data_IF_385849432874
#
_entry.id   IF_385849432874
#
_cell.length_a   1.000
_cell.length_b   1.000
_cell.length_c   1.000
_cell.angle_alpha   90.00
_cell.angle_beta   90.00
_cell.angle_gamma   90.00
#
_symmetry.space_group_name_H-M   'P 1'
#
loop_
_entity.id
_entity.type
_entity.pdbx_description
1 polymer ?
#
# COMPACT_ATOMS: atom_id res chain seq x y z
N UNK A 1 -17.46 8.67 7.31
CA UNK A 1 -16.54 8.37 7.99
C UNK A 1 -15.49 8.26 6.72
N UNK A 2 -14.61 8.94 6.68
CA UNK A 2 -13.51 7.82 5.56
C UNK A 2 -13.12 6.64 5.90
N UNK A 3 -12.45 6.98 7.24
CA UNK A 3 -12.10 5.74 7.46
C UNK A 3 -13.47 3.88 7.38
N UNK A 4 -14.36 4.34 7.45
CA UNK A 4 -15.00 3.41 7.84
C UNK A 4 -15.65 2.89 6.08
N UNK A 5 -15.01 3.49 4.84
CA UNK A 5 -15.66 2.80 3.87
C UNK A 5 -14.42 2.56 2.98
N UNK A 6 -13.27 2.34 3.80
CA UNK A 6 -12.55 1.57 2.66
C UNK A 6 -12.14 0.27 3.44
N UNK A 7 -12.65 -1.03 3.66
CA UNK A 7 -12.29 -2.06 4.49
C UNK A 7 -12.27 -3.23 3.66
N UNK A 8 -11.38 -4.48 4.52
CA UNK A 8 -10.88 -5.36 3.53
C UNK A 8 -12.34 -6.27 3.21
N UNK A 9 -12.41 -6.93 2.33
CA UNK A 9 -13.39 -7.12 1.05
C UNK A 9 -13.28 -8.96 0.96
N UNK A 10 -14.09 -10.13 0.22
CA UNK A 10 -13.91 -11.02 0.15
C UNK A 10 -13.59 -10.93 -1.63
N UNK A 11 -13.31 -10.39 -1.88
CA UNK A 11 -12.88 -10.16 -3.77
C UNK A 11 -11.83 -10.58 -3.90
N UNK A 12 -11.48 -11.42 -4.96
CA UNK A 12 -11.08 -12.20 -5.59
C UNK A 12 -10.05 -11.43 -5.93
N UNK A 13 -8.56 -11.58 -5.54
CA UNK A 13 -7.64 -10.60 -5.53
C UNK A 13 -7.28 -11.32 -7.07
N UNK A 14 -6.65 -12.75 -7.34
CA UNK A 14 -6.45 -12.58 -8.58
C UNK A 14 -7.16 -12.18 -10.00
N UNK A 15 -8.50 -12.22 -9.79
CA UNK A 15 -9.47 -11.36 -10.75
C UNK A 15 -9.33 -9.97 -11.11
N UNK A 16 -9.40 -9.30 -9.69
CA UNK A 16 -9.19 -8.18 -9.84
C UNK A 16 -7.80 -7.96 -10.65
N UNK A 17 -6.41 -8.25 -10.40
CA UNK A 17 -5.54 -8.14 -11.28
C UNK A 17 -5.66 -8.55 -12.24
N UNK A 18 -6.11 -9.45 -12.64
CA UNK A 18 -6.49 -10.15 -14.24
C UNK A 18 -7.03 -8.89 -15.47
N UNK A 19 -7.92 -8.68 -14.52
CA UNK A 19 -9.21 -7.45 -14.76
C UNK A 19 -8.58 -6.46 -15.24
N UNK A 20 -6.81 -5.84 -14.66
CA UNK A 20 -6.17 -4.78 -14.94
C UNK A 20 -5.58 -4.41 -16.28
N UNK A 21 -6.11 -3.09 -16.75
CA UNK A 21 -5.78 -2.51 -17.85
C UNK A 21 -4.73 -1.57 -18.02
N UNK A 22 -4.00 -0.99 -18.94
CA UNK A 22 -3.51 -2.17 -20.24
C UNK A 22 -2.77 -3.08 -20.02
N UNK A 23 -2.30 -3.83 -20.59
CA UNK A 23 -1.42 -4.97 -20.46
C UNK A 23 -0.22 -4.94 -19.45
N UNK A 24 0.22 -3.90 -19.81
CA UNK A 24 1.46 -3.57 -18.68
C UNK A 24 0.62 -3.52 -17.70
N UNK A 25 -0.01 -2.93 -17.16
CA UNK A 25 -0.59 -2.49 -15.98
C UNK A 25 -1.10 -4.14 -15.13
N UNK A 26 -1.09 -4.70 -15.97
CA UNK A 26 -1.73 -6.19 -15.70
C UNK A 26 -0.47 -6.87 -14.80
N UNK A 27 0.35 -6.86 -15.90
CA UNK A 27 1.73 -7.33 -15.35
C UNK A 27 2.66 -6.90 -14.14
N UNK A 28 2.43 -5.23 -14.33
CA UNK A 28 3.43 -4.80 -13.11
C UNK A 28 2.33 -5.24 -11.88
N UNK A 29 1.00 -5.60 -12.11
CA UNK A 29 0.22 -5.77 -10.29
C UNK A 29 0.64 -7.01 -9.88
N UNK A 30 0.79 -7.88 -11.12
CA UNK A 30 1.07 -9.30 -10.89
C UNK A 30 2.35 -9.60 -9.79
N UNK A 31 3.32 -8.51 -10.53
CA UNK A 31 4.57 -8.35 -10.15
C UNK A 31 5.00 -7.85 -8.90
N UNK A 32 4.26 -6.69 -8.97
CA UNK A 32 4.37 -6.20 -7.22
C UNK A 32 3.46 -7.44 -6.14
N UNK A 33 2.46 -7.99 -6.21
CA UNK A 33 1.78 -9.03 -5.73
C UNK A 33 2.72 -9.60 -5.29
N UNK A 34 3.91 -9.92 -5.89
CA UNK A 34 4.89 -11.40 -5.94
C UNK A 34 5.85 -10.56 -4.65
N UNK A 35 5.97 -9.14 -5.09
CA UNK A 35 6.84 -8.98 -4.13
C UNK A 35 6.28 -8.63 -3.24
N UNK A 36 5.38 -7.79 -2.60
CA UNK A 36 4.85 -7.74 -1.84
C UNK A 36 4.55 -9.01 -0.74
N UNK A 37 4.04 -9.96 -1.50
CA UNK A 37 3.82 -11.24 -0.84
C UNK A 37 4.81 -12.02 -0.17
N UNK A 38 6.19 -12.00 -0.81
CA UNK A 38 7.71 -12.39 -0.75
C UNK A 38 7.88 -11.31 1.03
N UNK A 39 7.61 -10.12 1.18
CA UNK A 39 8.42 -9.28 1.76
C UNK A 39 7.49 -10.06 3.23
N UNK A 40 6.34 -9.68 2.73
CA UNK A 40 5.20 -10.03 3.73
C UNK A 40 4.73 -11.05 5.03
N UNK A 41 5.20 -12.03 3.78
CA UNK A 41 4.61 -13.29 4.21
C UNK A 41 3.20 -13.23 4.35
N UNK A 42 2.52 -12.83 3.92
CA UNK A 42 0.77 -13.17 3.84
C UNK A 42 0.60 -13.01 2.70
N UNK A 43 -0.66 -13.34 2.75
CA UNK A 43 -1.49 -13.58 1.37
C UNK A 43 -2.59 -12.07 0.83
N UNK A 44 -2.78 -11.15 0.00
CA UNK A 44 -3.57 -9.99 -0.06
C UNK A 44 -4.70 -10.25 0.57
N UNK A 45 -5.52 -9.26 0.51
CA UNK A 45 -6.96 -9.04 0.39
C UNK A 45 -7.09 -7.43 -0.06
N UNK A 46 -8.33 -7.52 -1.04
CA UNK A 46 -8.87 -6.82 -1.46
C UNK A 46 -9.52 -5.53 -0.22
N UNK A 47 -9.40 -3.97 -0.57
CA UNK A 47 -9.45 -3.35 0.16
C UNK A 47 -10.75 -2.24 -0.46
N UNK A 48 -11.95 -1.95 -0.21
CA UNK A 48 -12.41 -1.56 -0.68
C UNK A 48 -12.42 -1.96 -2.17
N UNK A 49 -12.90 -1.47 -3.22
CA UNK A 49 -12.98 -1.78 -4.79
C UNK A 49 -11.55 -2.02 -5.53
N UNK A 50 -10.55 -1.11 -5.34
CA UNK A 50 -9.49 -1.18 -6.26
C UNK A 50 -8.40 -1.18 -5.19
N UNK A 51 -8.11 -1.86 -4.03
CA UNK A 51 -6.74 -1.43 -3.42
C UNK A 51 -6.22 -3.24 -2.72
N UNK A 52 -5.08 -3.45 -3.24
CA UNK A 52 -4.61 -4.70 -2.75
C UNK A 52 -3.71 -4.36 -1.65
N UNK A 53 -4.40 -5.12 -0.19
CA UNK A 53 -3.59 -4.60 0.96
C UNK A 53 -3.30 -5.99 1.88
N UNK A 54 -2.08 -5.38 2.27
CA UNK A 54 -1.48 -7.05 3.02
C UNK A 54 -1.49 -6.13 4.72
N UNK A 55 -1.74 -7.24 5.59
CA UNK A 55 -2.15 -7.13 6.83
C UNK A 55 -2.81 -5.54 7.06
N UNK A 56 -3.12 -5.25 8.17
CA UNK A 56 -3.67 -4.06 8.74
C UNK A 56 -3.24 -3.72 10.11
N UNK A 57 -3.32 -2.73 10.44
CA UNK A 57 -2.80 -1.65 11.69
C UNK A 57 -3.99 -0.64 11.82
N UNK A 58 -4.16 -0.59 13.33
CA UNK A 58 -5.32 0.44 14.23
C UNK A 58 -4.46 2.21 13.59
N UNK A 59 -5.43 2.53 12.94
CA UNK A 59 -4.77 4.38 13.40
C UNK A 59 -5.67 5.11 14.02
N UNK A 60 -5.25 6.02 14.64
CA UNK A 60 -5.73 7.33 15.03
C UNK A 60 -5.37 8.53 14.72
N UNK A 61 -6.40 8.77 14.00
CA UNK A 61 -6.27 10.80 13.19
C UNK A 61 -5.24 11.28 14.55
N UNK A 62 -4.11 11.98 13.74
CA UNK A 62 -3.36 12.98 14.76
C UNK A 62 -4.67 14.43 14.84
N UNK A 63 -4.98 14.88 13.69
CA UNK A 63 -6.75 15.89 13.97
C UNK A 63 -7.80 15.82 14.47
N UNK A 64 -8.03 14.29 14.71
CA UNK A 64 -9.26 13.93 15.53
C UNK A 64 -9.33 13.08 15.64
N UNK A 65 -8.64 12.48 17.79
CA UNK A 65 -8.64 10.90 17.78
C UNK A 65 -10.15 10.40 17.51
N UNK A 66 -11.42 11.09 17.78
CA UNK A 66 -12.53 9.91 17.43
C UNK A 66 -12.60 9.68 16.11
N UNK A 67 -11.46 9.75 14.75
CA UNK A 67 -11.69 9.47 13.62
C UNK A 67 -10.39 7.92 13.60
N UNK A 68 -10.93 6.94 13.67
CA UNK A 68 -10.23 5.98 14.13
C UNK A 68 -10.47 4.68 13.03
N UNK A 69 -9.77 3.91 12.98
CA UNK A 69 -10.44 2.66 12.19
C UNK A 69 -9.14 1.40 11.74
N UNK A 70 -9.16 0.60 10.85
CA UNK A 70 -8.14 -0.26 10.21
C UNK A 70 -7.57 0.39 9.00
N UNK A 71 -6.41 0.27 8.48
CA UNK A 71 -5.60 0.54 7.30
C UNK A 71 -5.09 -0.89 6.97
N UNK A 72 -4.74 -1.33 5.85
CA UNK A 72 -3.20 -1.89 5.24
C UNK A 72 -2.04 -1.30 6.11
N UNK A 73 -1.24 -2.42 6.21
CA UNK A 73 0.07 -1.86 6.60
C UNK A 73 0.46 -1.03 4.83
N UNK A 74 0.95 -2.00 4.00
CA UNK A 74 1.16 -1.64 2.86
C UNK A 74 0.07 -1.85 1.90
N UNK A 75 -0.22 -2.03 0.60
CA UNK A 75 -0.67 -1.69 -0.77
C UNK A 75 -0.11 -1.06 -1.69
N UNK A 76 -1.17 -1.56 -2.75
CA UNK A 76 -1.34 -1.11 -4.09
C UNK A 76 -2.30 -1.54 -4.66
N UNK A 77 -2.36 -0.60 -5.61
CA UNK A 77 -3.18 -0.53 -6.84
C UNK A 77 -3.40 0.06 -8.26
N UNK A 78 -3.41 -1.04 -9.26
CA UNK A 78 -3.03 -0.80 -10.23
C UNK A 78 -4.05 -0.37 -10.88
N UNK A 79 -3.99 1.06 -11.48
CA UNK A 79 -4.81 1.99 -11.80
C UNK A 79 -4.17 2.13 -13.60
N UNK A 80 -5.32 2.45 -14.12
CA UNK A 80 -4.81 2.78 -15.80
C UNK A 80 -3.51 3.55 -16.00
N UNK A 81 -3.81 4.51 -15.27
CA UNK A 81 -2.31 6.16 -15.74
C UNK A 81 -1.71 5.73 -15.10
N UNK A 82 -1.68 4.73 -14.06
CA UNK A 82 -0.07 4.61 -13.01
C UNK A 82 -0.75 3.55 -11.71
N UNK A 83 0.55 3.33 -11.20
CA UNK A 83 0.61 2.49 -10.09
C UNK A 83 0.96 3.38 -8.76
N UNK A 84 -0.33 2.83 -7.46
CA UNK A 84 -0.92 3.27 -6.56
C UNK A 84 -0.25 2.92 -5.14
N UNK A 85 0.91 3.39 -4.47
CA UNK A 85 1.70 2.24 -3.96
C UNK A 85 1.48 2.85 -2.70
N UNK A 86 1.02 2.49 -1.54
CA UNK A 86 0.45 2.62 -0.68
C UNK A 86 1.36 2.25 0.78
N UNK A 87 1.52 3.05 1.93
CA UNK A 87 2.66 3.49 3.35
C UNK A 87 3.78 3.11 2.78
N UNK A 88 4.45 3.85 2.25
CA UNK A 88 5.75 3.77 1.95
C UNK A 88 6.81 5.07 2.08
N UNK A 89 5.87 6.09 2.61
CA UNK A 89 6.33 7.30 3.32
C UNK A 89 5.61 7.79 4.22
N UNK A 90 4.75 6.81 5.31
CA UNK A 90 4.45 7.62 5.92
C UNK A 90 5.33 7.47 7.43
N UNK A 91 6.54 6.50 7.40
CA UNK A 91 7.01 6.72 8.66
C UNK A 91 8.24 6.68 8.02
N UNK A 92 8.97 7.38 9.49
CA UNK A 92 10.69 8.20 8.99
C UNK A 92 11.34 7.61 8.05
N UNK A 93 11.63 5.92 8.82
CA UNK A 93 12.89 5.04 7.26
C UNK A 93 12.39 5.34 6.06
N UNK A 94 10.96 5.13 5.79
CA UNK A 94 10.11 4.86 4.76
C UNK A 94 10.64 6.40 4.03
N UNK A 95 10.33 7.49 4.66
CA UNK A 95 10.15 8.38 3.70
C UNK A 95 11.74 9.05 3.36
N UNK A 96 12.68 8.44 3.79
CA UNK A 96 14.16 8.76 4.24
C UNK A 96 14.51 7.92 2.96
N UNK A 97 14.28 6.29 2.93
CA UNK A 97 14.95 6.01 1.72
C UNK A 97 14.31 6.28 0.44
N UNK A 98 12.94 6.86 0.32
CA UNK A 98 11.67 7.01 -0.51
C UNK A 98 12.55 7.40 -1.70
N UNK A 99 13.50 8.25 -2.07
CA UNK A 99 14.23 8.79 -2.88
C UNK A 99 15.54 7.84 -4.24
N UNK A 100 15.70 6.97 -3.47
CA UNK A 100 16.26 5.96 -3.98
C UNK A 100 15.33 4.99 -4.57
N UNK A 101 14.00 5.03 -4.90
CA UNK A 101 13.30 4.15 -5.44
C UNK A 101 13.15 4.48 -7.01
N UNK A 102 13.22 5.24 -7.30
CA UNK A 102 13.34 5.52 -9.12
C UNK A 102 12.44 6.73 -9.51
N UNK A 103 11.97 6.57 -10.12
CA UNK A 103 11.23 7.70 -11.23
C UNK A 103 9.49 7.37 -10.36
N UNK A 104 9.39 8.64 -9.18
CA UNK A 104 7.83 8.70 -8.89
C UNK A 104 7.21 10.23 -8.36
N UNK A 105 6.24 10.14 -8.44
CA UNK A 105 5.71 11.33 -7.94
C UNK A 105 4.64 11.11 -6.67
N UNK A 106 4.38 11.81 -6.29
CA UNK A 106 3.70 11.32 -4.36
C UNK A 106 2.34 12.19 -4.58
N UNK A 107 1.31 11.41 -3.95
CA UNK A 107 0.24 11.76 -3.41
C UNK A 107 0.07 12.08 -2.16
N UNK A 108 -1.27 12.83 -1.78
CA UNK A 108 -1.30 12.75 -0.13
C UNK A 108 -0.89 11.71 0.94
N UNK A 109 -1.39 10.44 0.18
CA UNK A 109 -1.48 8.92 1.29
C UNK A 109 -0.65 8.33 0.19
N UNK A 110 -0.16 8.48 -1.00
CA UNK A 110 0.67 7.46 -1.65
C UNK A 110 1.69 7.52 -2.32
N UNK A 111 1.93 6.81 -3.13
CA UNK A 111 3.26 7.24 -3.74
C UNK A 111 2.58 6.61 -5.24
N UNK A 112 2.91 7.76 -6.51
CA UNK A 112 2.52 6.71 -7.93
C UNK A 112 3.98 6.46 -8.78
N UNK A 113 3.50 5.66 -9.64
CA UNK A 113 4.59 5.14 -10.07
C UNK A 113 4.15 4.64 -11.55
N UNK A 114 4.60 4.74 -12.72
CA UNK A 114 4.62 4.51 -14.20
C UNK A 114 4.12 3.17 -14.52
N UNK A 115 5.80 2.59 -13.95
CA UNK A 115 5.98 1.47 -14.39
C UNK A 115 7.10 1.06 -13.31
N UNK A 116 6.63 -0.63 -13.15
CA UNK A 116 8.14 -1.06 -12.80
C UNK A 116 9.61 -0.87 -13.24
N UNK A 117 9.66 -0.50 -14.23
CA UNK A 117 10.83 -0.67 -14.86
C UNK A 117 11.60 -0.22 -14.72
N UNK A 118 11.28 1.40 -13.78
CA UNK A 118 11.90 3.02 -13.68
C UNK A 118 11.70 2.82 -11.92
N UNK A 119 12.12 1.34 -11.46
CA UNK A 119 11.55 1.28 -10.04
C UNK A 119 12.42 -0.08 -9.63
N UNK A 120 13.68 0.58 -8.33
CA UNK A 120 14.33 -0.06 -8.14
C UNK A 120 13.69 -1.14 -7.02
N UNK A 121 13.64 -2.32 -7.58
CA UNK A 121 13.08 -3.46 -6.93
C UNK A 121 13.66 -3.87 -5.41
N UNK A 122 14.64 -3.83 -5.32
CA UNK A 122 15.56 -4.13 -3.91
C UNK A 122 15.25 -3.10 -2.93
N UNK A 123 15.20 -1.60 -3.19
CA UNK A 123 14.70 -0.52 -2.02
C UNK A 123 13.10 -0.52 -2.35
N UNK A 124 11.98 -1.14 -3.30
CA UNK A 124 11.00 -1.11 -3.15
C UNK A 124 10.37 -2.47 -2.17
N UNK A 125 11.44 -3.46 -2.11
CA UNK A 125 10.79 -4.57 -1.13
C UNK A 125 11.70 -4.06 0.29
N UNK A 126 12.78 -3.32 0.41
CA UNK A 126 13.18 -2.18 1.67
C UNK A 126 12.01 -1.44 2.03
N UNK A 127 11.30 -1.14 1.36
CA UNK A 127 9.95 0.49 1.67
C UNK A 127 8.94 -0.34 2.15
N UNK A 128 8.54 -1.81 1.86
CA UNK A 128 7.53 -2.71 2.04
C UNK A 128 7.71 -3.40 3.20
N UNK A 129 9.06 -3.63 3.21
CA UNK A 129 8.95 -4.22 5.29
C UNK A 129 9.04 -2.94 5.69
N UNK A 130 9.68 -1.99 6.09
CA UNK A 130 9.20 -0.85 6.85
C UNK A 130 8.16 -0.94 6.77
N UNK A 131 7.13 -0.89 6.22
CA UNK A 131 5.92 -0.14 6.03
C UNK A 131 5.09 -1.58 6.87
N UNK A 132 5.54 -2.39 6.37
CA UNK A 132 5.10 -3.94 7.14
C UNK A 132 5.38 -4.18 8.74
N UNK A 133 6.46 -3.08 8.59
CA UNK A 133 6.83 -3.43 10.91
C UNK A 133 6.52 -1.80 11.53
N UNK A 134 5.46 -1.77 10.92
CA UNK A 134 4.22 -0.42 11.34
C UNK A 134 3.23 -1.25 12.65
N UNK A 135 3.75 -0.33 13.72
CA UNK A 135 2.74 -0.87 15.05
C UNK A 135 1.29 -0.09 14.65
N UNK A 136 0.53 -0.79 15.14
CA UNK A 136 -0.48 0.22 15.69
C UNK A 136 -0.50 1.60 16.43
N UNK A 137 -1.38 2.55 16.05
CA UNK A 137 -1.49 3.51 17.00
C UNK A 137 -1.80 3.90 18.03
N UNK A 138 -1.20 4.20 18.79
CA UNK A 138 -1.81 4.27 20.37
C UNK A 138 -2.85 4.84 20.83
N UNK A 139 -4.12 4.14 21.49
CA UNK A 139 -5.66 4.57 21.95
C UNK A 139 -5.28 5.96 22.75
N UNK A 140 -5.74 7.04 22.47
CA UNK A 140 -5.91 8.22 22.82
C UNK A 140 -5.83 8.35 23.93
N UNK A 141 -5.12 9.05 24.52
CA UNK A 141 -4.68 9.36 26.30
C UNK A 141 -4.11 7.80 26.66
N UNK A 142 -3.82 7.21 26.22
CA UNK A 142 -2.86 6.30 26.64
C UNK A 142 -1.78 6.58 26.91
N UNK A 143 -0.69 6.19 27.77
CA UNK A 143 0.77 6.64 27.99
C UNK A 143 1.68 5.58 28.70
#
# INVERSE_FOLDING_TARGET
MAAAKTMPTDQDVAAFLDAATPPRRRADGIRLAEVFGEVTGVDPVMWGPSMVGYGSFRFVSARDPRTRGIWPRTAFSPRKAQLSLYGLKDLPAGAALLPSLGTFTEGAGCVYVRTLDHVDLDVLRRLVAIAWARPDDPEPGAR
#
